data_IF_989157608278
#
_entry.id   IF_989157608278
#
_cell.length_a   1.000
_cell.length_b   1.000
_cell.length_c   1.000
_cell.angle_alpha   90.00
_cell.angle_beta   90.00
_cell.angle_gamma   90.00
#
_symmetry.space_group_name_H-M   'P 1'
#
loop_
_entity.id
_entity.type
_entity.pdbx_description
1 polymer ?
#
# COMPACT_ATOMS: atom_id res chain seq x y z
N UNK A 1 21.79 -22.03 -17.59
CA UNK A 1 20.65 -21.18 -17.48
C UNK A 1 21.93 -19.74 -16.52
N UNK A 2 21.65 -18.32 -17.18
CA UNK A 2 22.02 -17.32 -16.44
C UNK A 2 20.88 -17.22 -15.93
N UNK A 3 20.27 -16.87 -14.73
CA UNK A 3 19.47 -16.62 -13.97
C UNK A 3 20.30 -15.14 -13.18
N UNK A 4 20.44 -14.44 -14.03
CA UNK A 4 20.70 -13.25 -13.63
C UNK A 4 20.04 -12.59 -11.88
N UNK A 5 21.10 -12.35 -11.11
CA UNK A 5 20.28 -12.64 -9.50
C UNK A 5 20.27 -10.61 -10.18
N UNK A 6 19.39 -9.76 -10.85
CA UNK A 6 19.24 -8.96 -10.82
C UNK A 6 17.63 -8.49 -9.94
N UNK A 7 18.00 -8.00 -8.26
CA UNK A 7 16.60 -7.81 -7.73
C UNK A 7 16.44 -6.11 -8.33
N UNK A 8 16.62 -5.39 -9.63
CA UNK A 8 15.92 -4.69 -10.11
C UNK A 8 14.45 -4.68 -10.37
N UNK A 9 13.54 -3.63 -9.48
CA UNK A 9 12.00 -3.62 -9.76
C UNK A 9 12.21 -2.45 -10.35
N UNK A 10 11.14 -2.68 -11.36
CA UNK A 10 10.67 -1.08 -12.11
C UNK A 10 9.15 -0.97 -11.86
N UNK A 11 8.33 -0.14 -11.31
CA UNK A 11 6.92 0.28 -11.24
C UNK A 11 6.78 1.46 -11.51
N UNK A 12 5.71 1.44 -12.11
CA UNK A 12 5.05 2.32 -12.61
C UNK A 12 3.69 2.63 -11.84
N UNK A 13 3.41 3.87 -11.00
CA UNK A 13 3.24 5.05 -10.46
C UNK A 13 2.24 5.89 -10.90
N UNK A 14 0.97 6.34 -10.46
CA UNK A 14 0.14 7.65 -10.89
C UNK A 14 1.41 8.68 -10.77
N UNK A 15 1.58 10.02 -11.37
CA UNK A 15 2.38 10.91 -11.77
C UNK A 15 2.40 11.53 -10.29
N UNK A 16 0.60 11.69 -9.79
CA UNK A 16 0.55 12.53 -8.16
C UNK A 16 0.83 11.75 -7.56
N UNK A 17 0.91 10.52 -7.30
CA UNK A 17 1.34 9.64 -6.10
C UNK A 17 2.80 9.93 -5.89
N UNK A 18 3.46 10.11 -6.78
CA UNK A 18 4.69 10.07 -6.99
C UNK A 18 5.44 11.26 -6.34
N UNK A 19 4.83 11.99 -6.81
CA UNK A 19 5.06 13.60 -6.05
C UNK A 19 4.54 13.92 -4.37
N UNK A 20 3.56 13.34 -4.12
CA UNK A 20 3.50 13.25 -2.74
C UNK A 20 4.25 12.55 -1.94
N UNK A 21 4.34 11.06 -2.05
CA UNK A 21 5.48 10.56 -2.09
C UNK A 21 6.61 10.77 -1.29
N UNK A 22 7.37 11.67 -2.62
CA UNK A 22 8.70 12.62 -2.65
C UNK A 22 8.42 13.55 -1.38
N UNK A 23 7.01 14.40 -1.32
CA UNK A 23 7.09 15.60 -0.62
C UNK A 23 6.82 14.83 0.90
N UNK A 24 6.54 13.47 1.37
CA UNK A 24 5.92 13.42 2.60
C UNK A 24 7.91 12.61 2.96
N UNK A 25 8.42 12.42 1.96
CA UNK A 25 9.84 11.31 2.38
C UNK A 25 10.89 12.53 2.71
N UNK A 26 10.70 13.83 2.09
CA UNK A 26 11.59 15.05 2.59
C UNK A 26 11.21 15.30 3.68
N UNK A 27 10.19 15.62 4.08
CA UNK A 27 9.66 15.67 5.50
C UNK A 27 10.10 14.86 6.59
N UNK A 28 10.72 13.49 6.11
CA UNK A 28 11.17 12.01 6.83
C UNK A 28 12.28 11.80 7.07
N UNK A 29 13.22 12.94 6.24
CA UNK A 29 14.59 13.11 5.55
C UNK A 29 15.10 11.28 4.91
N UNK A 30 14.06 10.78 4.87
CA UNK A 30 13.98 9.40 4.19
C UNK A 30 14.07 9.28 2.57
N UNK A 31 14.75 8.70 1.91
CA UNK A 31 14.83 8.43 0.58
C UNK A 31 13.81 7.49 -0.05
N UNK A 32 13.30 7.57 -1.36
CA UNK A 32 12.43 6.57 -1.71
C UNK A 32 12.85 5.48 -2.20
N UNK A 33 13.91 4.67 -1.95
CA UNK A 33 14.80 3.49 -2.04
C UNK A 33 14.83 3.24 -0.50
N UNK A 34 14.63 3.89 0.37
CA UNK A 34 14.98 3.09 2.08
C UNK A 34 13.38 3.07 2.25
N UNK A 35 12.86 4.09 1.95
CA UNK A 35 11.17 3.95 2.13
C UNK A 35 11.04 2.61 1.81
N UNK A 36 10.92 2.41 0.26
CA UNK A 36 10.76 1.13 -0.19
C UNK A 36 11.13 -0.25 0.03
N UNK A 37 12.38 -0.16 0.46
CA UNK A 37 12.91 -1.23 1.02
C UNK A 37 12.48 -1.69 2.47
N UNK A 38 12.77 -0.86 2.90
CA UNK A 38 11.55 -0.45 4.62
C UNK A 38 10.43 -1.74 4.39
N UNK A 39 9.42 -0.50 3.72
CA UNK A 39 8.10 -1.08 3.61
C UNK A 39 7.56 -2.48 3.16
N UNK A 40 8.89 -2.86 2.52
CA UNK A 40 8.73 -4.19 1.66
C UNK A 40 9.47 -5.11 2.76
N UNK A 41 10.23 -4.76 3.10
CA UNK A 41 10.62 -5.96 4.53
C UNK A 41 9.71 -5.72 5.53
N UNK A 42 9.20 -4.74 5.98
CA UNK A 42 7.69 -5.12 6.78
C UNK A 42 6.74 -5.86 6.41
N UNK A 43 6.74 -5.52 4.92
CA UNK A 43 5.22 -6.38 4.30
C UNK A 43 5.75 -7.83 4.67
N UNK A 44 7.00 -8.19 3.80
CA UNK A 44 7.30 -9.72 3.75
C UNK A 44 7.83 -10.54 5.06
N UNK A 45 8.19 -9.83 5.87
CA UNK A 45 8.75 -10.88 6.83
C UNK A 45 7.99 -9.77 8.24
N UNK A 46 7.40 -8.90 8.37
CA UNK A 46 6.48 -8.18 9.60
C UNK A 46 4.98 -9.22 9.58
N UNK A 47 5.37 -10.49 11.19
CA UNK A 47 3.96 -10.81 11.52
C UNK A 47 2.89 -9.76 11.52
N UNK A 48 2.18 -9.91 10.70
CA UNK A 48 0.62 -8.70 10.70
C UNK A 48 1.09 -7.62 10.53
N UNK A 49 -0.04 -6.83 9.59
CA UNK A 49 -1.30 -7.06 9.52
C UNK A 49 -1.73 -6.93 8.07
N UNK A 50 -2.44 -8.23 7.78
CA UNK A 50 -3.25 -8.32 7.23
C UNK A 50 -4.54 -7.83 7.50
N UNK A 51 -4.52 -6.48 7.05
CA UNK A 51 -5.71 -5.40 7.44
C UNK A 51 -5.78 -4.23 6.76
N UNK A 52 -5.25 -3.67 5.94
CA UNK A 52 -5.02 -2.46 4.78
C UNK A 52 -6.54 -2.87 3.68
N UNK A 53 -6.92 -3.75 3.94
CA UNK A 53 -8.17 -4.10 2.86
C UNK A 53 -9.62 -4.12 3.71
N UNK A 54 -9.58 -4.29 5.31
CA UNK A 54 -10.69 -4.58 6.09
C UNK A 54 -11.43 -3.33 5.92
N UNK A 55 -11.89 -2.91 4.61
CA UNK A 55 -13.11 -1.59 4.80
C UNK A 55 -14.25 -2.33 5.31
N UNK A 56 -15.04 -2.55 6.08
CA UNK A 56 -16.63 -2.63 6.21
C UNK A 56 -17.17 -2.48 5.30
N UNK A 57 -17.94 -2.60 4.71
CA UNK A 57 -19.22 -1.99 3.99
C UNK A 57 -19.98 -2.89 4.70
N UNK A 58 -20.18 -1.80 6.16
CA UNK A 58 -21.47 -2.41 7.04
C UNK A 58 -22.31 -1.15 6.61
N UNK A 59 -22.91 -1.28 5.92
CA UNK A 59 -24.39 -0.47 5.75
C UNK A 59 -25.37 -1.31 6.60
N UNK A 60 -25.69 -1.60 7.54
CA UNK A 60 -26.59 -1.96 7.93
C UNK A 60 -27.38 -0.74 8.83
N UNK A 61 -28.46 -0.78 8.20
CA UNK A 61 -30.18 -0.38 9.04
C UNK A 61 -30.95 -0.60 7.83
N UNK A 62 -31.85 -1.82 8.02
CA UNK A 62 -33.04 -1.69 7.69
C UNK A 62 -33.74 -0.91 8.45
N UNK A 63 -35.16 -0.74 7.82
CA UNK A 63 -36.56 -0.62 8.42
C UNK A 63 -37.80 -0.41 7.45
N UNK A 64 -38.49 -1.23 7.08
CA UNK A 64 -39.93 -1.32 6.90
C UNK A 64 -40.65 -0.80 6.06
N UNK A 65 -41.40 -1.35 5.47
CA UNK A 65 -42.44 -0.62 4.52
C UNK A 65 -43.01 -1.72 3.85
N UNK A 66 -44.24 -2.74 3.85
CA UNK A 66 -45.22 -3.16 3.31
C UNK A 66 -46.30 -2.09 2.74
N UNK A 67 -46.68 -2.33 1.50
CA UNK A 67 -47.73 -2.71 1.12
C UNK A 67 -48.53 -3.31 -0.50
N UNK A 68 -49.43 -3.69 -0.04
CA UNK A 68 -50.36 -4.74 -0.70
C UNK A 68 -50.28 -4.84 -2.32
#
# INVERSE_FOLDING_TARGET
>A
MARGKSGRVVLEIDPELKRQLYAKLENKQQTMREWFIQEATELVYGEKSSSLFDMHDEDQQNIDGGEK
#
